data_IF_475531676199
#
_entry.id   IF_475531676199
#
_cell.length_a   1.000
_cell.length_b   1.000
_cell.length_c   1.000
_cell.angle_alpha   90.00
_cell.angle_beta   90.00
_cell.angle_gamma   90.00
#
_symmetry.space_group_name_H-M   'P 1'
#
loop_
_entity.id
_entity.type
_entity.pdbx_description
1 polymer ?
#
# COMPACT_ATOMS: atom_id res chain seq x y z
N UNK A 1 -1.40 18.15 -12.53
CA UNK A 1 -1.13 16.86 -12.86
C UNK A 1 -0.54 15.82 -11.71
N UNK A 2 -1.37 15.23 -11.16
CA UNK A 2 -0.31 13.97 -10.29
C UNK A 2 -0.05 13.01 -11.02
N UNK A 3 1.57 13.07 -11.26
CA UNK A 3 2.37 11.98 -11.99
C UNK A 3 3.15 11.12 -10.67
N UNK A 4 1.91 10.26 -10.26
CA UNK A 4 2.52 9.16 -9.11
C UNK A 4 2.45 7.80 -10.37
N UNK A 5 3.83 7.59 -10.40
CA UNK A 5 3.37 6.34 -11.31
C UNK A 5 3.25 5.11 -10.31
N UNK A 6 2.63 4.19 -10.43
CA UNK A 6 2.13 2.84 -9.94
C UNK A 6 3.91 2.11 -10.04
N UNK A 7 4.67 1.86 -9.06
CA UNK A 7 5.32 0.84 -9.41
C UNK A 7 5.23 -0.29 -9.85
N UNK A 8 3.78 -0.97 -9.06
CA UNK A 8 3.83 -2.53 -9.62
C UNK A 8 2.28 -2.29 -10.26
N UNK A 9 2.04 -3.38 -11.05
CA UNK A 9 0.68 -3.66 -11.81
C UNK A 9 -0.52 -4.54 -11.27
N UNK A 10 -1.22 -4.69 -11.00
CA UNK A 10 -2.86 -5.57 -10.85
C UNK A 10 -2.06 -7.12 -11.54
N UNK A 11 -2.61 -7.92 -10.65
CA UNK A 11 -1.70 -9.17 -10.25
C UNK A 11 -0.41 -9.72 -10.52
N UNK A 12 0.21 -8.37 -10.22
CA UNK A 12 1.77 -8.93 -9.24
C UNK A 12 1.86 -9.45 -8.19
N UNK A 13 2.65 -10.39 -8.28
CA UNK A 13 3.17 -11.32 -7.08
C UNK A 13 4.48 -10.22 -6.02
N UNK A 14 4.27 -9.46 -4.72
CA UNK A 14 4.85 -8.40 -4.30
C UNK A 14 5.48 -9.42 -2.91
N UNK A 15 6.71 -9.20 -2.32
CA UNK A 15 6.66 -9.60 -1.06
C UNK A 15 7.25 -8.50 -0.05
N UNK A 16 6.61 -8.03 0.90
CA UNK A 16 6.95 -7.46 2.06
C UNK A 16 8.13 -7.49 2.78
N UNK A 17 9.02 -5.89 2.73
CA UNK A 17 9.99 -5.63 3.10
C UNK A 17 10.32 -6.18 4.49
N UNK A 18 9.63 -5.63 5.28
CA UNK A 18 9.29 -6.20 6.74
C UNK A 18 9.13 -7.29 7.08
N UNK A 19 7.94 -7.50 7.34
CA UNK A 19 7.15 -8.98 7.65
C UNK A 19 7.07 -9.84 6.25
N UNK A 20 7.49 -11.23 6.40
CA UNK A 20 7.09 -12.56 6.17
C UNK A 20 6.21 -12.73 4.96
N UNK A 21 5.93 -11.98 4.41
CA UNK A 21 4.16 -12.44 3.52
C UNK A 21 4.48 -12.14 2.35
N UNK A 22 3.92 -12.85 1.43
CA UNK A 22 3.47 -12.21 -0.02
C UNK A 22 2.22 -11.71 -0.22
N UNK A 23 2.23 -11.41 -1.49
CA UNK A 23 0.76 -10.95 -1.52
C UNK A 23 0.39 -10.97 -3.05
N UNK A 24 -0.80 -10.72 -3.54
CA UNK A 24 -1.00 -10.35 -5.05
C UNK A 24 -1.49 -8.74 -5.23
N UNK A 25 -1.04 -7.54 -5.99
CA UNK A 25 -1.91 -6.84 -5.97
C UNK A 25 -3.25 -6.97 -7.15
N UNK A 26 -4.11 -6.45 -6.16
CA UNK A 26 -5.49 -6.42 -6.63
C UNK A 26 -6.22 -5.02 -7.23
N UNK A 27 -5.53 -3.97 -6.35
CA UNK A 27 -6.40 -2.79 -7.12
C UNK A 27 -5.11 -1.59 -6.59
N UNK A 28 -5.26 -0.26 -6.84
CA UNK A 28 -4.21 0.72 -6.44
C UNK A 28 -4.79 1.87 -6.02
N UNK A 29 -4.90 2.06 -5.27
CA UNK A 29 -5.08 4.04 -5.33
C UNK A 29 -4.30 4.41 -5.89
N UNK A 30 -4.66 5.92 -6.05
CA UNK A 30 -3.51 7.11 -6.70
C UNK A 30 -2.88 7.33 -4.99
N UNK A 31 -3.21 7.91 -4.47
CA UNK A 31 -3.01 8.66 -3.30
C UNK A 31 -3.71 7.72 -1.71
N UNK A 32 -3.16 8.67 -0.76
CA UNK A 32 -4.21 7.99 0.18
C UNK A 32 -5.91 8.19 0.13
N UNK A 33 -6.40 7.14 0.48
CA UNK A 33 -7.91 7.00 0.55
C UNK A 33 -8.88 6.46 1.66
N UNK A 34 -8.14 5.95 2.60
CA UNK A 34 -8.96 5.43 3.94
C UNK A 34 -9.04 6.45 4.81
N UNK A 35 -9.60 6.29 5.93
CA UNK A 35 -10.04 7.55 6.74
C UNK A 35 -8.86 8.02 7.85
N UNK A 36 -9.41 9.19 8.01
CA UNK A 36 -8.16 9.84 8.58
C UNK A 36 -7.84 9.63 10.07
N UNK A 37 -8.75 8.61 11.08
CA UNK A 37 -8.71 8.30 11.91
C UNK A 37 -7.66 6.91 11.73
N UNK A 38 -7.95 6.69 10.61
CA UNK A 38 -6.58 5.16 10.32
C UNK A 38 -5.33 5.57 9.88
N UNK A 39 -5.62 6.77 9.96
CA UNK A 39 -3.86 7.39 9.22
C UNK A 39 -3.15 7.78 11.03
N UNK A 40 -4.12 8.32 11.96
CA UNK A 40 -3.81 8.75 13.00
C UNK A 40 -3.27 7.30 13.59
N UNK A 41 -4.30 6.56 13.53
CA UNK A 41 -3.49 5.16 14.58
C UNK A 41 -2.21 4.46 14.11
N UNK A 42 -1.48 5.12 12.83
CA UNK A 42 -0.53 4.31 12.49
C UNK A 42 0.32 6.02 13.35
N UNK A 43 1.52 5.00 14.40
CA UNK A 43 2.69 5.66 15.32
C UNK A 43 3.31 6.61 14.00
N UNK A 44 3.89 7.96 14.00
CA UNK A 44 4.36 8.87 13.79
C UNK A 44 5.46 8.25 12.42
N UNK A 45 6.37 7.81 13.39
CA UNK A 45 7.45 6.97 12.33
C UNK A 45 7.30 6.44 11.70
N UNK A 46 6.21 5.48 11.28
CA UNK A 46 5.38 4.47 10.52
C UNK A 46 4.42 4.92 9.58
N UNK A 47 4.35 6.43 9.77
CA UNK A 47 3.06 6.65 8.72
C UNK A 47 3.26 6.95 7.49
N UNK A 48 2.89 6.46 6.44
CA UNK A 48 3.03 6.73 4.87
C UNK A 48 3.30 7.83 4.53
N UNK A 49 3.64 8.74 3.40
CA UNK A 49 3.37 9.29 3.01
C UNK A 49 1.63 9.89 2.18
N UNK A 50 0.91 10.32 1.85
CA UNK A 50 -0.28 10.13 1.33
C UNK A 50 -0.27 10.61 0.15
N UNK A 51 0.32 11.18 -0.58
CA UNK A 51 0.98 12.07 -2.08
C UNK A 51 1.67 10.13 -2.49
N UNK A 52 1.34 9.37 -2.47
CA UNK A 52 2.24 8.24 -3.08
C UNK A 52 1.07 6.99 -3.74
N UNK A 53 1.19 6.24 -4.49
CA UNK A 53 0.19 5.11 -4.76
C UNK A 53 0.19 3.84 -3.38
N UNK A 54 -1.24 3.64 -2.94
CA UNK A 54 -1.33 2.55 -2.00
C UNK A 54 -2.00 1.78 -2.63
N UNK A 55 -1.59 0.18 -2.63
CA UNK A 55 -1.62 -0.88 -2.99
C UNK A 55 -2.13 -1.78 -2.38
N UNK A 56 -3.48 -2.66 -2.73
CA UNK A 56 -4.26 -3.56 -2.21
C UNK A 56 -3.95 -5.11 -2.25
N UNK A 57 -3.58 -5.75 -1.56
CA UNK A 57 -2.71 -7.17 -1.56
C UNK A 57 -3.92 -8.22 -0.93
N UNK A 58 -3.99 -9.44 -1.69
CA UNK A 58 -4.50 -10.77 -1.33
C UNK A 58 -3.53 -10.79 -1.14
N UNK A 59 -3.09 -11.44 0.63
CA UNK A 59 -1.83 -12.00 1.24
C UNK A 59 -2.24 -13.35 1.70
N UNK A 60 -1.44 -14.09 1.57
CA UNK A 60 -1.58 -15.78 1.97
C UNK A 60 -0.36 -15.70 2.84
N UNK A 61 -0.82 -15.89 4.38
CA UNK A 61 0.51 -16.10 5.41
C UNK A 61 0.13 -17.75 5.80
N UNK A 62 1.15 -18.24 5.55
CA UNK A 62 1.52 -19.32 6.17
C UNK A 62 2.01 -19.56 7.83
#
# INVERSE_FOLDING_TARGET
>A
MLKTRAKYHLGQIVRHRKHPFRGVVFDVDAMFSNTDEWYEAIPEDSRPSKDQPFYHLLAEND
#
